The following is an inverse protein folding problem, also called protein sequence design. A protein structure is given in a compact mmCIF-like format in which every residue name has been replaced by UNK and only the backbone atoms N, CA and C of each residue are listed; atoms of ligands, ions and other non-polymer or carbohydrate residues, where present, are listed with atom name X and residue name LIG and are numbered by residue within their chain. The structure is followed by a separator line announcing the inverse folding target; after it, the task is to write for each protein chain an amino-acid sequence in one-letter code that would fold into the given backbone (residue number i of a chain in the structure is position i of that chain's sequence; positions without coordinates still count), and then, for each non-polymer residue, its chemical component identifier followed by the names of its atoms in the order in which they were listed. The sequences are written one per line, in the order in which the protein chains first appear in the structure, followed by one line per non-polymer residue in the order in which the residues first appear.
data_IF_932481725508
#
_entry.id   IF_932481725508
#
_cell.length_a   1.000
_cell.length_b   1.000
_cell.length_c   1.000
_cell.angle_alpha   90.00
_cell.angle_beta   90.00
_cell.angle_gamma   90.00
#
_symmetry.space_group_name_H-M   'P 1'
#
loop_
_entity.id
_entity.type
_entity.pdbx_description
1 polymer ?
#
# COMPACT_ATOMS: atom_id res chain seq x y z
N UNK A 1 11.57 4.07 4.75
CA UNK A 1 10.50 3.91 5.14
C UNK A 1 10.94 3.07 6.70
N UNK A 2 10.92 3.50 7.88
CA UNK A 2 11.11 2.54 9.02
C UNK A 2 10.96 1.13 9.00
N UNK A 3 11.80 1.02 10.38
CA UNK A 3 12.11 -0.98 10.80
C UNK A 3 11.26 -1.04 11.20
N UNK A 4 10.13 -0.52 11.44
CA UNK A 4 8.59 -1.11 12.52
C UNK A 4 7.80 -1.40 11.28
N UNK A 5 8.06 -1.07 10.04
CA UNK A 5 6.89 -0.93 9.05
C UNK A 5 7.29 -2.42 8.26
N UNK A 6 8.71 -2.09 7.70
CA UNK A 6 8.90 -3.18 6.97
C UNK A 6 9.74 -5.12 7.26
N UNK A 7 9.57 -4.85 8.84
CA UNK A 7 10.43 -6.15 9.80
C UNK A 7 9.43 -7.39 9.59
N UNK A 8 9.96 -7.94 8.95
CA UNK A 8 9.42 -9.50 9.09
C UNK A 8 9.73 -10.60 10.44
N UNK A 9 9.18 -10.24 11.52
CA UNK A 9 8.90 -10.48 12.55
C UNK A 9 8.64 -12.50 12.89
N UNK A 10 10.08 -12.82 12.49
CA UNK A 10 9.89 -14.14 13.22
C UNK A 10 9.96 -15.06 11.67
N UNK A 11 10.42 -14.63 10.41
CA UNK A 11 10.30 -15.33 9.44
C UNK A 11 11.35 -15.18 8.34
N UNK A 12 11.66 -15.68 7.62
CA UNK A 12 12.73 -15.37 6.88
C UNK A 12 12.12 -15.53 5.06
N UNK A 13 10.81 -15.85 4.78
CA UNK A 13 10.56 -16.45 3.41
C UNK A 13 11.11 -14.74 2.38
N UNK A 14 10.95 -13.82 3.01
CA UNK A 14 10.86 -12.27 2.52
C UNK A 14 11.37 -11.84 3.03
N UNK A 15 12.51 -10.94 2.41
CA UNK A 15 13.64 -9.70 3.21
C UNK A 15 12.36 -8.66 3.72
N UNK A 16 11.77 -8.20 2.96
CA UNK A 16 10.65 -7.05 3.67
C UNK A 16 9.66 -7.88 4.60
N UNK A 17 9.14 -7.20 5.21
CA UNK A 17 7.60 -7.15 5.93
C UNK A 17 6.40 -6.37 4.80
N UNK A 18 5.34 -6.21 5.68
CA UNK A 18 4.69 -5.22 5.29
C UNK A 18 3.90 -5.47 3.88
N UNK A 19 4.49 -6.56 3.51
CA UNK A 19 4.47 -6.39 1.83
C UNK A 19 3.11 -6.36 0.93
N UNK A 20 2.04 -6.13 1.78
CA UNK A 20 0.43 -5.64 1.08
C UNK A 20 0.51 -4.34 0.78
N UNK A 21 1.49 -3.79 1.50
CA UNK A 21 0.83 -2.13 1.45
C UNK A 21 2.26 -1.41 0.53
N UNK A 22 3.49 -2.30 0.85
CA UNK A 22 4.48 -2.02 -0.04
C UNK A 22 4.35 -2.45 -1.50
N UNK A 23 3.42 -3.72 -2.05
CA UNK A 23 3.97 -3.37 -3.39
C UNK A 23 2.74 -2.78 -3.86
N UNK A 24 1.89 -2.08 -3.51
CA UNK A 24 0.72 -1.35 -3.89
C UNK A 24 1.20 0.24 -3.77
N UNK A 25 2.01 0.89 -2.81
CA UNK A 25 3.34 2.00 -3.18
C UNK A 25 3.91 1.73 -4.32
N UNK A 26 4.94 0.51 -4.39
CA UNK A 26 6.26 0.76 -5.00
C UNK A 26 5.43 0.57 -6.47
N UNK A 27 4.58 0.41 -6.67
CA UNK A 27 4.16 1.14 -8.54
C UNK A 27 3.94 2.62 -8.51
N UNK A 28 3.94 3.30 -7.47
CA UNK A 28 3.21 4.84 -7.82
C UNK A 28 4.21 5.57 -6.90
N UNK A 29 5.17 4.96 -6.15
CA UNK A 29 6.62 5.39 -5.75
C UNK A 29 7.79 4.63 -5.32
N UNK A 30 9.03 5.44 -5.52
CA UNK A 30 10.02 4.62 -5.15
C UNK A 30 10.18 4.18 -3.92
N UNK A 31 10.51 3.12 -2.94
CA UNK A 31 10.84 2.70 -1.95
C UNK A 31 12.17 3.09 -1.67
N UNK A 32 12.67 3.94 -0.35
CA UNK A 32 13.80 4.49 0.20
C UNK A 32 13.84 3.70 1.33
N UNK A 33 14.86 2.79 1.77
CA UNK A 33 15.55 2.12 3.11
C UNK A 33 16.45 2.89 3.62
N UNK A 34 16.66 3.93 4.72
CA UNK A 34 17.85 4.05 4.89
C UNK A 34 18.79 2.99 5.56
N UNK A 35 19.90 3.23 5.19
CA UNK A 35 21.04 2.40 5.68
C UNK A 35 20.76 1.47 6.82
N UNK A 36 20.60 2.26 7.93
CA UNK A 36 20.57 1.54 9.28
C UNK A 36 19.15 0.43 9.25
N UNK A 37 17.94 0.95 8.56
CA UNK A 37 16.98 0.01 8.43
C UNK A 37 17.01 -1.20 7.76
N UNK A 38 17.49 -1.48 6.53
CA UNK A 38 18.43 -2.13 5.53
C UNK A 38 19.18 -3.24 6.93
N UNK A 39 20.18 -2.68 7.33
CA UNK A 39 20.76 -3.77 8.31
C UNK A 39 20.47 -4.21 9.50
N UNK A 40 19.35 -3.53 10.04
CA UNK A 40 18.65 -4.18 10.83
C UNK A 40 17.88 -5.53 10.80
N UNK A 41 17.35 -5.01 9.54
CA UNK A 41 16.41 -5.98 8.98
C UNK A 41 17.02 -7.43 8.74
N UNK A 42 18.36 -7.07 8.33
CA UNK A 42 19.36 -7.99 8.05
C UNK A 42 19.66 -9.04 8.92
N UNK A 43 20.20 -7.94 10.26
CA UNK A 43 20.27 -8.73 11.51
C UNK A 43 19.56 -9.52 12.42
N UNK A 44 18.64 -9.03 12.24
CA UNK A 44 17.08 -9.74 12.64
C UNK A 44 16.45 -11.01 11.74
N UNK A 45 16.81 -10.98 10.56
CA UNK A 45 16.82 -12.14 9.66
C UNK A 45 17.98 -13.64 10.12
N UNK A 46 19.07 -12.74 10.32
CA UNK A 46 20.03 -13.92 10.56
C UNK A 46 19.87 -14.33 11.78
N UNK A 47 19.45 -13.40 12.68
CA UNK A 47 19.51 -13.89 13.76
C UNK A 47 18.37 -14.85 14.41
N UNK A 48 17.00 -14.73 13.58
CA UNK A 48 16.05 -16.37 13.02
C UNK A 48 16.86 -17.22 12.38
N UNK A 49 17.23 -17.16 11.63
CA UNK A 49 18.23 -18.36 10.96
C UNK A 49 19.32 -19.02 11.51
N UNK A 50 19.82 -18.06 12.89
CA UNK A 50 21.28 -19.17 13.47
C UNK A 50 20.26 -19.57 14.26
N UNK A 51 18.88 -19.21 15.03
CA UNK A 51 18.13 -19.65 16.20
C UNK A 51 17.32 -21.24 15.21
N UNK A 52 17.02 -21.23 13.80
CA UNK A 52 16.56 -21.89 13.22
C UNK A 52 17.22 -23.40 13.17
N UNK A 53 18.36 -22.82 12.80
CA UNK A 53 20.08 -23.83 12.67
C UNK A 53 20.09 -24.42 14.12
N UNK A 54 20.19 -23.41 14.77
CA UNK A 54 20.68 -24.19 16.28
C UNK A 54 19.42 -25.11 17.04
N UNK A 55 17.87 -24.67 16.38
CA UNK A 55 16.62 -25.42 16.99
C UNK A 55 17.18 -26.55 15.56
N UNK A 56 17.22 -27.36 14.92
CA UNK A 56 17.96 -28.15 13.92
C UNK A 56 18.31 -28.58 13.94
N UNK A 57 19.49 -28.46 14.73
CA UNK A 57 20.83 -29.09 15.31
C UNK A 57 19.97 -29.88 16.52
N UNK A 58 19.37 -29.34 17.45
CA UNK A 58 19.00 -29.67 18.84
C UNK A 58 17.73 -30.59 18.85
N UNK A 59 17.09 -31.35 17.88
CA UNK A 59 16.05 -32.14 17.07
C UNK A 59 16.51 -33.19 17.05
N UNK A 60 15.92 -34.11 17.99
CA UNK A 60 16.33 -35.33 18.08
C UNK A 60 15.95 -35.99 16.44
N UNK A 61 14.93 -35.57 15.96
CA UNK A 61 14.21 -36.57 14.70
C UNK A 61 15.12 -36.09 13.54
N UNK A 62 15.90 -34.93 13.76
CA UNK A 62 17.03 -35.07 12.48
C UNK A 62 17.73 -36.27 11.93
N UNK A 63 17.90 -37.32 12.85
CA UNK A 63 18.96 -38.22 13.07
C UNK A 63 17.79 -39.01 12.47
N UNK A 64 16.55 -39.01 12.55
CA UNK A 64 15.07 -39.96 11.15
C UNK A 64 15.38 -39.26 9.78
N UNK A 65 15.56 -38.35 9.89
CA UNK A 65 15.85 -37.30 8.53
C UNK A 65 17.42 -37.79 7.87
N UNK A 66 18.15 -38.12 8.90
CA UNK A 66 19.23 -38.60 7.78
C UNK A 66 20.52 -37.03 7.45
N UNK A 67 19.98 -35.98 8.10
CA UNK A 67 20.49 -35.03 8.50
C UNK A 67 21.77 -34.96 9.53
N UNK A 68 23.00 -34.76 8.69
CA UNK A 68 24.15 -35.06 9.53
C UNK A 68 24.47 -33.44 9.88
N UNK A 69 25.55 -33.74 11.16
CA UNK A 69 25.80 -32.75 11.69
C UNK A 69 27.20 -31.61 10.33
N UNK A 70 27.74 -32.16 9.30
CA UNK A 70 28.10 -31.46 8.23
C UNK A 70 27.17 -30.58 7.17
N UNK A 71 25.82 -30.76 7.39
CA UNK A 71 24.72 -30.57 6.58
C UNK A 71 24.58 -28.97 7.00
N UNK A 72 24.22 -29.28 8.47
CA UNK A 72 24.07 -28.30 9.22
C UNK A 72 24.82 -27.32 9.61
N UNK A 73 26.41 -27.58 9.67
CA UNK A 73 27.72 -26.83 9.30
C UNK A 73 28.07 -25.64 8.41
N UNK A 74 27.36 -26.50 7.16
CA UNK A 74 27.27 -25.40 5.60
C UNK A 74 26.40 -25.07 5.79
N UNK A 75 25.50 -24.33 6.36
CA UNK A 75 24.32 -23.63 6.11
C UNK A 75 24.92 -21.85 6.74
N UNK A 76 25.23 -21.28 5.96
CA UNK A 76 25.61 -19.87 6.68
C UNK A 76 24.26 -18.78 6.32
N UNK A 77 23.87 -18.54 7.30
CA UNK A 77 22.90 -17.18 7.82
C UNK A 77 22.91 -16.31 7.27
N UNK A 78 24.09 -15.81 6.95
CA UNK A 78 25.11 -14.62 6.57
C UNK A 78 24.02 -14.20 4.69
N UNK A 79 24.89 -15.68 4.36
CA UNK A 79 24.93 -16.17 2.53
C UNK A 79 22.64 -16.40 2.67
N UNK A 80 22.43 -16.49 3.44
CA UNK A 80 20.98 -16.64 3.22
C UNK A 80 20.25 -15.62 3.25
N UNK A 81 20.87 -14.79 3.88
CA UNK A 81 20.00 -13.04 4.20
C UNK A 81 20.24 -12.30 3.28
N UNK A 82 21.37 -12.52 2.49
CA UNK A 82 22.14 -11.73 1.28
C UNK A 82 21.20 -12.50 -0.03
N UNK A 83 21.02 -13.94 -0.20
CA UNK A 83 20.40 -14.56 -1.04
C UNK A 83 18.43 -14.17 -0.89
N UNK A 84 17.97 -13.92 0.23
CA UNK A 84 16.88 -13.44 0.33
C UNK A 84 16.71 -12.03 0.08
N UNK A 85 17.89 -10.91 0.14
CA UNK A 85 17.43 -9.71 -0.03
C UNK A 85 17.65 -9.61 -1.29
N UNK A 86 18.25 -10.57 -2.47
CA UNK A 86 18.63 -10.04 -3.42
C UNK A 86 17.03 -10.51 -4.28
N UNK A 87 16.68 -12.23 -3.92
CA UNK A 87 15.47 -12.67 -4.41
C UNK A 87 14.10 -11.51 -4.04
N UNK A 88 14.26 -10.39 -3.20
CA UNK A 88 12.80 -9.49 -2.85
C UNK A 88 12.65 -9.00 -4.15
N UNK A 89 11.12 -9.60 -4.08
CA UNK A 89 10.35 -8.82 -5.61
C UNK A 89 10.27 -7.76 -5.75
N UNK A 90 10.07 -6.97 -3.85
CA UNK A 90 9.81 -5.46 -3.99
C UNK A 90 10.98 -4.85 -4.53
N UNK A 91 10.85 -3.80 -5.37
CA UNK A 91 11.95 -2.69 -5.46
C UNK A 91 12.27 -1.83 -4.61
N UNK A 92 13.28 -1.96 -4.18
CA UNK A 92 13.97 -0.36 -3.06
C UNK A 92 15.22 -0.04 -3.13
N UNK A 93 15.48 1.40 -2.94
CA UNK A 93 17.00 1.83 -2.84
C UNK A 93 17.37 1.76 -1.76
N UNK A 94 18.52 1.27 -1.37
CA UNK A 94 19.16 1.70 0.22
C UNK A 94 19.46 3.45 0.53
N UNK A 95 19.20 4.25 1.08
CA UNK A 95 19.77 5.35 1.42
C UNK A 95 20.78 5.72 2.12
N UNK A 96 21.63 5.93 2.41
CA UNK A 96 22.93 6.51 3.20
C UNK A 96 22.81 7.40 3.43
N UNK A 97 23.37 7.69 4.25
CA UNK A 97 23.42 9.05 5.47
C UNK A 97 25.09 9.51 4.96
N UNK A 98 24.78 10.58 4.08
CA UNK A 98 26.01 11.41 3.41
C UNK A 98 26.95 11.90 4.41
N UNK A 99 26.52 13.21 5.07
CA UNK A 99 26.90 13.67 5.58
C UNK A 99 27.08 13.09 7.43
N UNK A 100 27.89 12.05 7.57
CA UNK A 100 28.06 11.15 8.84
C UNK A 100 28.62 12.09 10.31
N UNK A 101 29.60 13.28 9.90
CA UNK A 101 29.79 14.26 10.96
C UNK A 101 29.15 15.19 11.07
N UNK A 102 28.34 16.06 10.31
CA UNK A 102 27.15 16.67 10.54
C UNK A 102 26.31 16.26 11.42
N UNK A 103 25.76 14.72 11.06
CA UNK A 103 24.58 14.02 11.31
C UNK A 103 24.76 13.93 13.08
N UNK A 104 26.46 13.27 13.19
CA UNK A 104 26.47 13.20 14.29
C UNK A 104 26.57 13.52 15.62
N UNK A 105 26.98 15.14 15.30
CA UNK A 105 26.69 16.33 16.46
C UNK A 105 25.56 16.74 16.28
N UNK A 106 24.56 16.32 15.05
CA UNK A 106 23.10 16.76 15.65
C UNK A 106 22.27 15.47 16.59
N UNK A 107 22.71 14.46 16.36
CA UNK A 107 21.96 13.42 16.99
C UNK A 107 22.78 13.24 18.75
N UNK A 108 23.71 13.92 19.09
CA UNK A 108 24.75 14.09 20.27
C UNK A 108 23.41 15.59 20.81
N UNK A 109 23.37 16.18 19.91
CA UNK A 109 22.61 17.25 20.86
C UNK A 109 21.05 17.02 20.84
N UNK A 110 20.35 15.85 19.87
CA UNK A 110 19.21 15.36 20.26
C UNK A 110 19.14 14.56 22.08
N UNK A 111 20.10 13.56 21.68
CA UNK A 111 20.21 12.48 23.01
C UNK A 111 20.32 13.48 24.09
N UNK A 112 21.26 14.53 24.21
CA UNK A 112 21.52 15.30 25.41
C UNK A 112 20.06 16.11 25.84
N UNK A 113 19.64 16.93 24.67
CA UNK A 113 18.27 17.71 25.34
C UNK A 113 17.08 16.07 25.12
N UNK A 114 17.11 15.65 24.90
CA UNK A 114 15.68 14.89 24.89
C UNK A 114 14.82 14.95 24.15
N UNK A 115 14.91 15.28 23.02
CA UNK A 115 14.47 15.72 21.38
C UNK A 115 14.10 15.24 20.38
N UNK A 116 12.72 14.94 20.04
CA UNK A 116 12.86 13.95 19.01
C UNK A 116 13.68 14.15 17.90
N UNK A 117 13.93 12.62 17.43
CA UNK A 117 13.81 11.48 17.92
C UNK A 117 14.33 10.38 19.21
N UNK A 118 14.65 11.24 19.75
CA UNK A 118 15.06 10.25 20.93
C UNK A 118 14.16 10.79 22.22
N UNK A 119 13.56 9.85 22.64
CA UNK A 119 12.69 9.55 24.03
C UNK A 119 12.93 10.97 25.16
N UNK A 120 12.52 11.47 25.79
CA UNK A 120 12.29 12.60 26.71
C UNK A 120 12.81 12.27 27.98
N UNK A 121 13.01 11.08 27.87
CA UNK A 121 14.19 10.33 29.14
C UNK A 121 15.08 8.91 28.91
N UNK A 122 16.49 9.49 28.89
CA UNK A 122 17.19 7.96 28.38
C UNK A 122 17.83 8.16 27.05
N UNK A 123 19.02 6.90 26.46
CA UNK A 123 19.30 6.79 25.50
C UNK A 123 18.76 6.58 24.27
N UNK A 124 17.46 6.62 24.44
CA UNK A 124 16.47 5.61 23.55
C UNK A 124 16.45 6.60 22.07
N UNK A 125 16.17 6.02 21.16
CA UNK A 125 15.89 7.29 19.89
C UNK A 125 17.35 7.06 19.03
N UNK A 126 18.52 6.83 19.35
CA UNK A 126 19.85 6.80 18.52
C UNK A 126 19.29 6.14 16.97
N UNK A 127 18.91 5.18 16.95
CA UNK A 127 18.64 4.19 15.62
C UNK A 127 17.44 5.32 14.75
N UNK A 128 16.71 5.83 15.53
CA UNK A 128 15.48 6.69 14.94
C UNK A 128 15.73 8.08 14.22
N UNK A 129 16.63 8.44 15.12
CA UNK A 129 17.67 10.20 14.66
C UNK A 129 18.65 9.46 13.54
N UNK A 130 19.25 8.41 13.60
CA UNK A 130 19.97 8.23 11.90
C UNK A 130 18.97 8.01 10.82
N UNK A 131 17.82 7.64 10.78
CA UNK A 131 16.53 7.23 10.08
C UNK A 131 16.64 8.61 9.92
N UNK A 132 16.16 9.57 10.85
CA UNK A 132 15.59 10.83 10.61
C UNK A 132 16.60 11.86 9.60
N UNK A 133 18.21 11.53 10.20
CA UNK A 133 18.86 12.25 9.45
C UNK A 133 19.34 12.02 7.97
N UNK A 134 19.22 10.89 8.03
CA UNK A 134 19.34 10.41 6.35
C UNK A 134 18.09 10.92 5.68
N UNK A 135 16.67 10.95 6.12
CA UNK A 135 15.48 11.95 5.50
C UNK A 135 15.59 12.71 5.18
N UNK A 136 16.14 13.77 6.75
CA UNK A 136 16.70 15.21 6.16
C UNK A 136 17.40 15.11 5.46
N UNK A 137 18.69 14.68 4.71
CA UNK A 137 19.91 15.12 3.96
C UNK A 137 19.28 14.84 2.54
N UNK A 138 18.53 13.56 2.92
CA UNK A 138 17.95 12.80 1.15
C UNK A 138 16.53 14.53 0.79
N UNK A 139 15.62 14.74 1.80
CA UNK A 139 14.86 16.29 1.37
C UNK A 139 15.68 17.11 0.53
N UNK A 140 16.42 17.53 1.25
CA UNK A 140 17.75 18.50 0.95
C UNK A 140 18.49 18.23 -0.56
N UNK A 141 18.77 16.86 -0.80
CA UNK A 141 19.50 16.65 -1.85
C UNK A 141 18.08 16.87 -3.14
N UNK A 142 16.93 16.63 -2.87
CA UNK A 142 15.90 15.85 -4.15
C UNK A 142 14.94 17.05 -3.77
N UNK A 143 15.00 18.40 -3.73
CA UNK A 143 14.01 19.11 -3.65
C UNK A 143 12.81 19.01 -4.72
N UNK A 144 13.26 18.76 -5.88
CA UNK A 144 12.07 18.24 -6.90
C UNK A 144 10.92 17.38 -6.05
N UNK A 145 11.56 16.18 -5.68
CA UNK A 145 10.66 15.08 -4.74
C UNK A 145 9.69 15.29 -3.49
N UNK A 146 8.24 15.04 -3.91
CA UNK A 146 7.50 14.71 -2.99
C UNK A 146 8.23 13.26 -1.92
N UNK A 147 8.12 13.45 -0.50
CA UNK A 147 8.85 12.56 0.25
C UNK A 147 7.38 11.90 1.25
N UNK A 148 7.06 10.62 1.45
CA UNK A 148 6.78 9.73 2.28
C UNK A 148 7.21 9.45 3.66
N UNK A 149 6.79 9.66 4.89
CA UNK A 149 7.83 8.90 5.38
C UNK A 149 6.53 7.74 6.13
N UNK A 150 6.74 6.51 5.76
CA UNK A 150 5.69 5.57 6.49
C UNK A 150 6.44 5.02 7.63
N UNK A 151 5.96 5.46 8.75
CA UNK A 151 6.31 5.14 10.29
C UNK A 151 5.14 4.58 11.46
N UNK A 152 5.40 3.95 12.36
CA UNK A 152 4.68 4.15 13.10
C UNK A 152 5.56 4.39 14.56
N UNK A 153 6.27 5.36 14.38
CA UNK A 153 6.95 5.45 15.95
C UNK A 153 6.75 7.07 15.93
N UNK A 154 5.58 7.39 16.97
CA UNK A 154 5.63 8.35 17.65
C UNK A 154 6.83 9.74 17.76
N UNK A 155 7.58 9.71 18.05
CA UNK A 155 8.56 10.56 18.24
C UNK A 155 9.95 11.01 17.08
N UNK A 156 9.61 10.08 15.85
CA UNK A 156 9.82 9.85 14.98
C UNK A 156 8.89 11.06 13.76
N UNK A 157 7.26 10.58 13.75
CA UNK A 157 6.27 11.48 13.78
C UNK A 157 6.48 13.11 14.17
N UNK A 158 6.79 12.93 15.82
CA UNK A 158 7.09 14.75 15.81
C UNK A 158 7.49 15.08 15.60
N UNK A 159 8.99 14.37 15.20
CA UNK A 159 10.07 14.89 14.40
C UNK A 159 9.71 15.97 13.19
N UNK A 160 9.20 15.09 12.14
CA UNK A 160 8.29 15.69 10.93
C UNK A 160 7.48 16.59 10.66
N UNK A 161 6.56 16.57 11.96
CA UNK A 161 5.63 17.34 11.78
C UNK A 161 5.07 18.77 11.50
N UNK A 162 6.73 19.48 11.88
CA UNK A 162 6.75 20.86 11.50
C UNK A 162 7.30 20.91 9.51
N UNK A 163 7.56 19.89 9.47
CA UNK A 163 8.26 19.76 7.67
C UNK A 163 7.45 19.47 6.80
N UNK A 164 6.38 20.68 6.04
CA UNK A 164 5.93 20.34 5.29
C UNK A 164 6.77 18.89 3.88
N UNK A 165 8.02 19.24 3.86
CA UNK A 165 8.36 18.49 2.31
C UNK A 165 8.26 16.98 3.02
N UNK A 166 8.27 16.07 3.88
CA UNK A 166 7.74 15.06 4.17
C UNK A 166 6.46 14.86 5.25
N UNK A 167 5.60 13.83 3.94
CA UNK A 167 3.97 13.36 4.55
C UNK A 167 4.22 12.13 4.99
N UNK A 168 3.72 12.32 6.13
CA UNK A 168 3.82 11.08 7.28
C UNK A 168 2.64 9.88 7.28
N UNK A 169 2.75 8.95 6.84
CA UNK A 169 1.96 7.87 6.21
C UNK A 169 1.66 6.60 7.36
N UNK A 170 0.70 5.87 7.54
CA UNK A 170 0.98 5.09 8.65
C UNK A 170 0.89 3.51 7.95
N UNK A 171 0.01 3.60 6.31
CA UNK A 171 -0.25 2.64 5.37
C UNK A 171 -0.61 3.34 4.39
N UNK A 172 -1.12 1.87 3.12
CA UNK A 172 -1.30 2.31 1.87
C UNK A 172 -2.39 3.33 1.82
N UNK A 173 -3.33 3.00 2.76
CA UNK A 173 -4.42 4.21 2.93
C UNK A 173 -4.28 5.76 3.26
N UNK A 174 -3.65 5.65 3.45
CA UNK A 174 -2.72 7.08 3.80
C UNK A 174 -2.24 7.59 2.87
N UNK A 175 -1.08 6.72 2.62
CA UNK A 175 -0.12 6.87 1.27
C UNK A 175 -1.23 7.46 0.30
N UNK A 176 -2.58 7.04 -0.05
CA UNK A 176 -3.34 6.91 -1.15
C UNK A 176 -4.00 8.62 -1.18
N UNK A 177 -4.70 8.84 0.00
CA UNK A 177 -5.09 10.24 0.11
C UNK A 177 -4.13 10.80 -0.24
N UNK A 178 -2.84 10.87 0.35
CA UNK A 178 -1.96 11.91 0.68
C UNK A 178 -1.47 11.78 -0.66
N UNK A 179 -1.07 11.48 -1.60
CA UNK A 179 -0.78 11.25 -2.96
C UNK A 179 -1.81 11.79 -3.72
N UNK A 180 -3.35 11.66 -3.72
CA UNK A 180 -3.93 12.07 -4.04
C UNK A 180 -4.34 13.25 -4.47
N UNK A 181 -4.32 13.88 -2.98
CA UNK A 181 -4.04 15.20 -2.93
C UNK A 181 -3.44 16.24 -3.57
N UNK A 182 -1.85 15.42 -3.28
CA UNK A 182 -0.78 16.23 -3.85
C UNK A 182 -0.89 16.34 -5.35
N UNK A 183 -1.58 15.33 -6.00
CA UNK A 183 -1.60 15.33 -7.53
C UNK A 183 -3.10 16.06 -8.12
N UNK A 184 -4.02 16.46 -7.17
CA UNK A 184 -4.91 17.05 -7.63
C UNK A 184 -4.46 18.55 -7.01
N UNK A 185 -3.48 19.32 -6.47
CA UNK A 185 -3.26 20.18 -5.96
C UNK A 185 -1.87 20.80 -6.60
N UNK A 186 -1.29 19.99 -7.90
CA UNK A 186 -0.68 19.97 -9.00
C UNK A 186 -0.79 21.19 -9.95
N UNK A 187 0.18 21.86 -10.14
CA UNK A 187 -0.35 23.41 -11.01
C UNK A 187 -1.06 23.08 -12.60
N UNK A 188 -2.22 23.68 -12.54
CA UNK A 188 -3.07 23.38 -13.65
C UNK A 188 -4.25 21.84 -13.93
N UNK A 189 -3.61 21.61 -12.55
CA UNK A 189 -5.09 20.10 -12.80
C UNK A 189 -6.44 20.41 -12.72
N UNK A 190 -6.40 20.98 -11.77
CA UNK A 190 -7.76 21.60 -11.27
C UNK A 190 -8.35 22.68 -12.25
N UNK A 191 -7.57 23.63 -13.19
CA UNK A 191 -7.67 24.63 -14.48
C UNK A 191 -8.60 22.68 -15.17
N UNK A 192 -8.05 21.93 -15.86
CA UNK A 192 -8.42 21.21 -16.71
C UNK A 192 -9.58 20.51 -16.07
N UNK A 193 -9.74 20.41 -14.84
CA UNK A 193 -10.82 20.09 -14.13
C UNK A 193 -12.01 20.63 -14.68
N UNK A 194 -11.79 22.26 -14.37
CA UNK A 194 -12.81 22.93 -14.43
C UNK A 194 -13.03 23.23 -15.30
N UNK A 195 -12.37 23.30 -16.96
CA UNK A 195 -12.43 23.11 -18.18
C UNK A 195 -13.26 22.07 -18.19
N UNK A 196 -13.41 20.82 -18.01
CA UNK A 196 -14.39 19.69 -18.03
C UNK A 196 -15.52 19.79 -17.94
N UNK A 197 -15.38 20.22 -16.22
CA UNK A 197 -16.81 20.06 -15.52
C UNK A 197 -17.55 21.26 -16.29
N UNK A 198 -16.92 22.55 -17.16
CA UNK A 198 -17.30 23.35 -17.80
C UNK A 198 -18.37 22.90 -18.83
N UNK A 199 -17.51 22.24 -19.63
CA UNK A 199 -17.61 21.91 -20.97
C UNK A 199 -18.97 20.83 -20.93
N UNK A 200 -19.30 19.79 -19.84
CA UNK A 200 -20.26 18.89 -19.40
C UNK A 200 -21.65 19.67 -18.59
N UNK A 201 -21.51 20.89 -18.75
CA UNK A 201 -22.35 21.73 -18.33
C UNK A 201 -22.37 22.17 -16.84
N UNK A 202 -22.05 21.90 -15.95
CA UNK A 202 -21.52 21.74 -14.62
C UNK A 202 -20.67 22.88 -13.97
N UNK A 203 -20.86 24.11 -14.96
CA UNK A 203 -20.59 25.11 -14.80
C UNK A 203 -20.61 26.05 -12.72
N UNK A 204 -21.17 25.17 -12.25
CA UNK A 204 -21.80 25.15 -10.80
C UNK A 204 -20.73 25.28 -9.83
N UNK A 205 -19.82 23.89 -10.69
CA UNK A 205 -18.63 23.25 -9.51
C UNK A 205 -17.20 23.94 -9.90
N UNK A 206 -17.06 25.00 -11.04
CA UNK A 206 -15.92 25.54 -11.47
C UNK A 206 -15.47 26.23 -9.96
N UNK A 207 -14.03 26.43 -10.32
CA UNK A 207 -13.52 27.05 -8.83
C UNK A 207 -13.91 26.55 -7.68
N UNK A 208 -14.49 25.32 -7.78
CA UNK A 208 -15.02 24.25 -6.39
C UNK A 208 -13.76 23.35 -6.03
N UNK A 209 -13.56 22.71 -4.94
CA UNK A 209 -12.46 22.07 -4.47
C UNK A 209 -13.42 20.96 -4.41
N UNK A 210 -13.33 19.43 -5.20
CA UNK A 210 -13.95 18.72 -4.32
C UNK A 210 -14.21 18.60 -2.64
N UNK A 211 -15.50 17.68 -1.94
CA UNK A 211 -15.65 17.70 -1.01
C UNK A 211 -15.41 16.25 -0.53
N UNK A 212 -14.78 15.44 -1.32
CA UNK A 212 -13.98 14.08 -0.95
C UNK A 212 -13.26 13.53 -2.05
N UNK A 213 -11.99 12.81 -1.84
CA UNK A 213 -11.20 12.49 -2.64
C UNK A 213 -10.59 11.12 -2.76
N UNK A 214 -10.23 10.49 -3.22
CA UNK A 214 -9.38 8.99 -3.17
C UNK A 214 -9.06 8.31 -4.32
N UNK A 215 -7.94 7.25 -4.17
CA UNK A 215 -8.03 6.38 -5.35
C UNK A 215 -8.68 5.36 -5.60
N UNK A 216 -9.12 5.30 -7.21
CA UNK A 216 -9.84 4.26 -7.53
C UNK A 216 -8.86 2.73 -7.53
N UNK A 217 -9.46 1.78 -7.82
CA UNK A 217 -8.82 0.11 -7.68
C UNK A 217 -7.53 0.50 -8.74
N UNK A 218 -7.81 0.98 -9.54
CA UNK A 218 -6.50 1.46 -10.60
C UNK A 218 -5.93 2.60 -10.67
N UNK A 219 -6.07 2.96 -9.52
CA UNK A 219 -4.60 4.09 -9.29
C UNK A 219 -5.23 5.76 -10.09
N UNK A 220 -6.36 5.68 -10.59
CA UNK A 220 -7.03 7.06 -10.83
C UNK A 220 -7.65 7.86 -9.49
N UNK A 221 -7.73 8.90 -9.79
CA UNK A 221 -8.23 9.70 -8.96
C UNK A 221 -9.95 10.14 -9.11
N UNK A 222 -10.26 9.81 -8.03
CA UNK A 222 -12.03 10.14 -8.06
C UNK A 222 -11.87 11.42 -7.31
N UNK A 223 -13.03 12.35 -7.59
CA UNK A 223 -13.23 13.55 -6.84
C UNK A 223 -14.96 13.57 -6.42
N UNK A 224 -14.96 13.69 -5.77
CA UNK A 224 -16.61 13.39 -5.44
C UNK A 224 -17.11 15.23 -5.01
N UNK A 225 -18.15 15.46 -5.66
CA UNK A 225 -18.62 16.94 -5.39
C UNK A 225 -20.31 16.71 -5.11
N UNK A 226 -20.18 17.18 -3.89
CA UNK A 226 -21.83 16.90 -2.93
C UNK A 226 -23.08 17.82 -3.67
N UNK A 227 -22.97 19.00 -4.01
CA UNK A 227 -23.90 19.65 -4.85
C UNK A 227 -24.81 19.47 -5.77
N UNK A 228 -23.88 18.21 -6.50
CA UNK A 228 -23.77 17.65 -8.10
C UNK A 228 -23.90 16.65 -7.81
N UNK A 229 -24.10 16.12 -6.67
CA UNK A 229 -23.94 14.11 -6.18
C UNK A 229 -23.15 14.00 -7.54
N UNK A 230 -22.06 14.51 -7.68
CA UNK A 230 -21.00 13.84 -9.05
C UNK A 230 -19.61 13.28 -8.71
N UNK A 231 -19.60 12.40 -9.06
CA UNK A 231 -18.29 11.63 -9.24
C UNK A 231 -17.21 12.09 -10.31
N UNK A 232 -16.03 12.47 -10.02
CA UNK A 232 -15.10 12.98 -11.38
C UNK A 232 -13.97 11.61 -11.36
N UNK A 233 -13.82 10.94 -12.20
CA UNK A 233 -12.72 10.01 -12.50
C UNK A 233 -11.31 10.66 -13.12
N UNK A 234 -10.39 11.18 -12.77
CA UNK A 234 -9.24 11.51 -13.55
C UNK A 234 -7.91 10.74 -13.63
N UNK A 235 -7.41 10.69 -14.68
CA UNK A 235 -6.27 9.38 -15.00
C UNK A 235 -4.86 10.84 -13.57
N UNK A 236 -4.27 9.54 -12.85
CA UNK A 236 -3.60 10.33 -12.03
C UNK A 236 -1.72 10.68 -12.66
N UNK A 237 -1.88 9.91 -13.62
CA UNK A 237 -0.75 9.96 -14.23
C UNK A 237 -0.97 11.10 -15.51
N UNK A 238 -1.58 10.95 -16.42
CA UNK A 238 -1.66 12.10 -17.17
C UNK A 238 -2.59 13.17 -17.09
N UNK A 239 -2.89 13.18 -15.98
CA UNK A 239 -3.42 14.67 -14.93
C UNK A 239 -4.41 15.19 -15.75
N UNK A 240 -5.73 14.41 -16.63
CA UNK A 240 -6.51 14.36 -17.40
C UNK A 240 -8.21 13.64 -17.03
N UNK A 241 -8.97 14.79 -16.85
CA UNK A 241 -10.36 14.20 -16.90
C UNK A 241 -10.57 12.89 -17.55
N UNK A 242 -10.96 11.74 -17.21
CA UNK A 242 -11.56 10.37 -18.05
C UNK A 242 -13.27 10.46 -18.12
N UNK A 243 -13.48 10.25 -17.02
CA UNK A 243 -15.61 10.30 -17.20
C UNK A 243 -16.04 11.39 -15.56
N UNK A 244 -17.11 11.18 -16.14
CA UNK A 244 -17.86 11.45 -14.44
C UNK A 244 -19.64 10.67 -14.35
N UNK A 245 -19.69 10.52 -13.52
CA UNK A 245 -20.90 10.13 -12.62
C UNK A 245 -21.81 10.98 -11.74
N UNK A 246 -23.13 10.76 -11.98
CA UNK A 246 -24.06 11.71 -11.15
C UNK A 246 -25.12 10.98 -10.51
N UNK A 247 -24.40 9.52 -10.20
CA UNK A 247 -25.46 8.46 -9.81
C UNK A 247 -24.40 8.09 -8.44
N UNK A 248 -25.43 8.10 -7.20
CA UNK A 248 -24.86 7.59 -6.26
C UNK A 248 -24.04 6.39 -6.37
N UNK A 249 -22.54 6.10 -6.02
CA UNK A 249 -21.83 5.08 -6.37
C UNK A 249 -22.22 3.95 -4.73
N UNK A 250 -22.91 4.44 -3.72
CA UNK A 250 -22.93 3.90 -2.77
C UNK A 250 -24.16 3.01 -2.69
N UNK A 251 -25.36 3.80 -3.58
CA UNK A 251 -26.50 3.33 -3.82
C UNK A 251 -26.36 2.13 -4.06
N UNK A 252 -25.66 1.97 -5.49
CA UNK A 252 -25.49 0.59 -6.12
C UNK A 252 -24.47 -0.52 -5.43
N UNK A 253 -23.66 -0.06 -4.39
CA UNK A 253 -22.93 -1.10 -3.63
C UNK A 253 -23.98 -1.32 -2.17
N UNK A 254 -25.14 -0.82 -1.80
CA UNK A 254 -25.95 -1.09 -1.30
C UNK A 254 -26.83 -2.15 -2.05
N UNK A 255 -27.02 -1.73 -3.19
CA UNK A 255 -28.07 -2.54 -4.11
C UNK A 255 -27.90 -4.10 -4.34
N UNK A 256 -26.61 -4.03 -4.71
CA UNK A 256 -26.23 -5.26 -4.29
C UNK A 256 -25.89 -6.55 -3.26
N UNK A 257 -25.20 -5.69 -1.88
CA UNK A 257 -25.43 -6.24 -0.57
C UNK A 257 -26.82 -7.04 -0.51
N UNK A 258 -28.07 -6.63 -0.55
CA UNK A 258 -29.48 -6.53 -0.19
C UNK A 258 -29.85 -7.27 -1.57
N UNK A 259 -29.22 -7.89 -2.19
CA UNK A 259 -30.09 -8.46 -3.35
C UNK A 259 -30.21 -9.79 -2.60
N UNK A 260 -31.93 -9.50 -3.06
CA UNK A 260 -32.76 -11.53 -2.58
C UNK A 260 -33.40 -11.80 -3.74
N UNK A 261 -33.14 -11.74 -4.44
CA UNK A 261 -34.13 -12.05 -5.71
C UNK A 261 -32.97 -12.20 -6.88
N UNK A 262 -32.69 -13.39 -7.71
CA UNK A 262 -32.01 -13.63 -9.19
C UNK A 262 -32.65 -12.46 -10.21
N UNK A 263 -33.91 -11.28 -10.22
CA UNK A 263 -33.88 -10.58 -10.90
C UNK A 263 -33.07 -9.21 -10.39
N UNK A 264 -33.44 -9.21 -9.10
CA UNK A 264 -32.65 -8.20 -8.32
C UNK A 264 -31.38 -8.05 -8.88
N UNK A 265 -30.44 -9.41 -8.66
CA UNK A 265 -28.74 -9.50 -8.98
C UNK A 265 -28.99 -9.20 -9.73
N UNK A 266 -29.37 -9.00 -11.11
CA UNK A 266 -28.73 -8.98 -12.53
C UNK A 266 -29.18 -7.30 -12.35
N UNK A 267 -30.09 -6.61 -12.07
CA UNK A 267 -30.07 -5.03 -11.68
C UNK A 267 -28.97 -4.49 -10.97
N UNK A 268 -28.64 -5.06 -9.59
CA UNK A 268 -27.60 -4.35 -9.25
C UNK A 268 -26.21 -4.91 -9.55
N UNK A 269 -26.04 -6.07 -10.20
CA UNK A 269 -25.31 -6.37 -10.87
C UNK A 269 -24.67 -5.34 -12.18
N UNK A 270 -26.08 -4.97 -12.64
CA UNK A 270 -25.51 -4.06 -13.59
C UNK A 270 -25.52 -2.41 -13.22
N UNK A 271 -26.18 -2.26 -12.20
CA UNK A 271 -25.67 -1.08 -11.79
C UNK A 271 -24.67 -0.91 -11.12
N UNK A 272 -23.84 -1.94 -10.44
CA UNK A 272 -22.69 -1.63 -9.80
C UNK A 272 -21.39 -1.96 -10.44
N UNK A 273 -21.83 -2.12 -12.25
CA UNK A 273 -20.39 -2.69 -13.09
C UNK A 273 -20.47 -1.33 -14.02
N UNK A 274 -21.70 -0.76 -14.16
CA UNK A 274 -21.54 0.85 -14.58
C UNK A 274 -20.58 2.03 -13.64
N UNK A 275 -20.49 1.99 -12.53
CA UNK A 275 -20.05 2.68 -11.67
C UNK A 275 -18.29 1.94 -11.00
N UNK A 276 -17.91 1.35 -11.58
CA UNK A 276 -17.22 0.05 -11.01
C UNK A 276 -15.81 1.05 -11.40
N UNK A 277 -15.71 1.91 -11.95
CA UNK A 277 -14.54 2.46 -12.00
C UNK A 277 -13.93 3.42 -11.35
N UNK A 278 -14.92 3.78 -10.00
CA UNK A 278 -15.00 5.24 -9.20
C UNK A 278 -14.85 3.95 -8.05
N UNK A 279 -15.10 2.77 -7.55
CA UNK A 279 -14.12 2.11 -6.38
C UNK A 279 -12.67 2.20 -5.99
N UNK A 280 -12.65 2.20 -4.78
CA UNK A 280 -11.71 1.84 -4.56
C UNK A 280 -11.42 0.70 -4.05
N UNK A 281 -10.03 0.21 -3.17
CA UNK A 281 -9.94 -1.42 -3.73
C UNK A 281 -10.83 -2.04 -2.51
N UNK A 282 -11.10 -1.24 -1.41
CA UNK A 282 -11.94 -1.72 0.12
C UNK A 282 -13.66 -2.07 -0.55
N UNK A 283 -14.01 -1.14 -1.35
CA UNK A 283 -15.05 -1.18 -2.21
C UNK A 283 -14.94 -2.53 -2.65
N UNK A 284 -13.91 -2.88 -3.82
CA UNK A 284 -13.75 -4.08 -4.84
C UNK A 284 -14.02 -5.40 -3.83
N UNK A 285 -13.03 -5.31 -2.90
CA UNK A 285 -12.77 -6.59 -1.67
C UNK A 285 -14.43 -6.88 -1.19
N UNK A 286 -15.29 -5.36 -0.70
CA UNK A 286 -16.53 -5.66 -0.76
C UNK A 286 -17.63 -6.45 -1.55
N UNK A 287 -17.48 -5.95 -2.64
CA UNK A 287 -18.25 -6.59 -3.97
C UNK A 287 -17.55 -7.78 -4.14
N UNK A 288 -16.20 -8.33 -3.72
CA UNK A 288 -15.77 -9.79 -3.84
C UNK A 288 -16.37 -10.72 -2.90
N UNK A 289 -16.33 -9.74 -1.68
CA UNK A 289 -16.98 -10.87 -0.58
C UNK A 289 -18.60 -10.85 -0.88
N UNK A 290 -19.28 -9.97 -1.36
CA UNK A 290 -20.99 -10.09 -1.51
C UNK A 290 -21.15 -10.90 -2.64
N UNK A 291 -20.40 -11.14 -3.79
CA UNK A 291 -20.45 -12.15 -4.77
C UNK A 291 -20.50 -13.25 -4.47
N UNK A 292 -19.84 -13.40 -3.23
CA UNK A 292 -18.78 -14.80 -2.45
C UNK A 292 -19.76 -15.51 -1.78
N UNK A 293 -20.52 -14.77 -1.04
CA UNK A 293 -21.59 -14.75 0.41
C UNK A 293 -23.02 -14.60 -0.07
N UNK A 294 -23.16 -14.14 -1.07
CA UNK A 294 -25.09 -14.03 -1.24
C UNK A 294 -25.18 -14.80 -2.03
N UNK A 295 -26.40 -15.71 -1.60
CA UNK A 295 -26.69 -17.27 -2.16
C UNK A 295 -27.08 -16.68 -3.80
N UNK A 296 -28.25 -15.68 -3.49
CA UNK A 296 -29.24 -15.14 -4.85
C UNK A 296 -28.09 -15.18 -6.15
N UNK A 297 -27.25 -14.54 -5.37
CA UNK A 297 -25.98 -14.04 -6.54
C UNK A 297 -25.16 -15.46 -7.18
N UNK A 298 -24.94 -16.13 -6.10
CA UNK A 298 -23.85 -17.67 -6.72
C UNK A 298 -24.85 -18.32 -7.45
N UNK A 299 -26.05 -18.26 -7.10
CA UNK A 299 -26.65 -19.70 -7.88
C UNK A 299 -27.25 -19.58 -9.49
N UNK A 300 -26.74 -17.92 -9.40
CA UNK A 300 -26.92 -17.27 -11.00
C UNK A 300 -25.69 -16.97 -11.30
N UNK A 301 -24.15 -17.69 -10.88
CA UNK A 301 -23.30 -17.14 -11.35
C UNK A 301 -22.94 -17.47 -12.14
N UNK A 302 -23.34 -18.02 -13.45
CA UNK A 302 -23.07 -18.72 -14.31
C UNK A 302 -24.16 -17.98 -15.48
N UNK A 303 -24.89 -17.53 -15.11
CA UNK A 303 -25.31 -16.25 -16.11
C UNK A 303 -24.22 -15.29 -16.69
N UNK A 304 -23.92 -15.10 -18.19
CA UNK A 304 -23.20 -14.23 -18.93
C UNK A 304 -22.98 -12.84 -18.15
N UNK A 305 -23.52 -12.04 -17.75
CA UNK A 305 -23.56 -10.60 -16.93
C UNK A 305 -22.66 -11.07 -15.55
N UNK A 306 -23.28 -11.94 -14.58
CA UNK A 306 -22.69 -12.15 -13.52
C UNK A 306 -21.48 -12.66 -13.13
N UNK A 307 -20.96 -13.58 -14.48
CA UNK A 307 -19.40 -14.22 -14.76
C UNK A 307 -18.71 -13.36 -15.56
N UNK A 308 -18.98 -12.56 -16.19
CA UNK A 308 -18.02 -11.04 -16.95
C UNK A 308 -17.80 -10.02 -15.66
N UNK A 309 -18.97 -9.84 -15.14
CA UNK A 309 -18.61 -8.55 -14.00
C UNK A 309 -17.81 -9.29 -12.43
N UNK A 310 -17.83 -10.36 -12.68
CA UNK A 310 -17.50 -11.85 -11.31
C UNK A 310 -15.75 -11.49 -12.04
N UNK A 311 -15.69 -11.99 -13.22
CA UNK A 311 -14.18 -12.13 -14.03
C UNK A 311 -13.28 -10.48 -13.65
N UNK A 312 -14.02 -9.42 -14.24
CA UNK A 312 -13.87 -8.08 -13.97
C UNK A 312 -12.90 -7.89 -12.06
N UNK A 313 -14.19 -8.48 -11.39
CA UNK A 313 -13.36 -8.15 -9.82
C UNK A 313 -12.32 -8.81 -9.40
N UNK A 314 -12.56 -9.94 -10.14
CA UNK A 314 -10.87 -11.18 -9.87
C UNK A 314 -9.93 -10.48 -10.62
N UNK A 315 -9.85 -9.82 -11.85
CA UNK A 315 -8.78 -8.94 -12.38
C UNK A 315 -8.35 -8.15 -11.64
N UNK A 316 -9.18 -7.12 -10.92
CA UNK A 316 -9.31 -6.20 -10.18
C UNK A 316 -8.44 -6.48 -8.81
N UNK A 317 -8.68 -7.75 -8.01
CA UNK A 317 -7.92 -7.91 -6.98
C UNK A 317 -6.76 -8.69 -7.43
N UNK A 318 -6.41 -9.42 -8.67
CA UNK A 318 -5.21 -9.72 -8.54
C UNK A 318 -4.21 -8.89 -9.07
N UNK A 319 -4.48 -7.42 -9.71
CA UNK A 319 -3.66 -6.81 -10.07
C UNK A 319 -3.50 -6.02 -9.23
N UNK A 320 -4.72 -5.96 -7.79
CA UNK A 320 -3.97 -5.76 -7.06
C UNK A 320 -3.29 -6.15 -5.63
N UNK A 321 -3.09 -7.38 -5.39
CA UNK A 321 -2.45 -8.19 -4.76
C UNK A 321 -3.00 -9.17 -4.09
N UNK A 322 -4.46 -9.15 -4.11
CA UNK A 322 -6.06 -9.00 -3.18
C UNK A 322 -5.95 -11.09 -3.19
N UNK A 323 -4.61 -11.83 -3.54
CA UNK A 323 -4.68 -13.24 -3.56
C UNK A 323 -5.68 -13.91 -3.43
N UNK A 324 -5.74 -14.25 -1.98
CA UNK A 324 -6.87 -14.90 -1.30
C UNK A 324 -8.38 -14.99 -1.67
N UNK A 325 -8.56 -13.76 -1.43
CA UNK A 325 -9.79 -12.91 -2.46
C UNK A 325 -10.14 -13.50 -3.40
N UNK A 326 -9.32 -13.18 -4.28
CA UNK A 326 -9.22 -13.22 -5.93
C UNK A 326 -8.89 -15.10 -5.61
N UNK A 327 -8.30 -15.77 -5.06
CA UNK A 327 -8.83 -17.34 -4.81
C UNK A 327 -10.02 -17.68 -5.02
N UNK A 328 -10.34 -17.60 -3.55
CA UNK A 328 -12.07 -17.93 -3.27
C UNK A 328 -12.94 -17.28 -4.56
N UNK A 329 -13.31 -16.39 -5.24
CA UNK A 329 -13.77 -15.45 -6.32
C UNK A 329 -13.47 -16.55 -7.36
N UNK A 330 -12.16 -16.96 -8.05
CA UNK A 330 -12.24 -17.66 -8.53
C UNK A 330 -12.31 -18.86 -9.15
N UNK A 331 -12.44 -19.64 -7.57
CA UNK A 331 -12.39 -21.11 -7.36
C UNK A 331 -14.48 -21.52 -7.65
N UNK A 332 -15.04 -19.93 -7.03
CA UNK A 332 -16.52 -20.21 -6.84
C UNK A 332 -17.15 -20.06 -8.35
N UNK A 333 -16.45 -19.39 -9.08
CA UNK A 333 -16.92 -18.97 -10.18
C UNK A 333 -16.52 -19.78 -11.64
N UNK A 334 -15.16 -20.73 -11.30
CA UNK A 334 -14.24 -21.52 -12.26
C UNK A 334 -13.72 -20.57 -12.87
N UNK A 335 -13.25 -19.19 -12.41
CA UNK A 335 -13.05 -18.64 -13.77
C UNK A 335 -11.00 -18.59 -14.11
N UNK A 336 -10.60 -20.08 -12.46
CA UNK A 336 -9.03 -20.15 -12.54
C UNK A 336 -8.93 -21.35 -13.70
N UNK A 337 -10.13 -21.66 -14.23
CA UNK A 337 -9.61 -22.69 -15.61
C UNK A 337 -8.87 -21.85 -16.93
N UNK A 338 -7.11 -22.35 -17.12
CA UNK A 338 -7.01 -21.68 -18.35
C UNK A 338 -7.73 -22.75 -19.22
N UNK A 339 -8.21 -22.53 -20.38
CA UNK A 339 -8.94 -22.82 -22.07
C UNK A 339 -7.83 -23.35 -22.35
#
# INVERSE_FOLDING_TARGET
MDTNVVENKGSAQYFLGGRSDLEKISRRADIGLPRVVYDEISRHICKYLINQKDSLRKNPHRHILNIEDCVIDNINPKQLVDDIAKDESIGYDIIDLVDENKAYKEIYNHSIMGTPPFEKSGDKGFKDTLIAKTIDQYVLANPERKIFLMTRDDRLKEYFEENDRVLIIDNYDDFDREYSDDKLTEEGVMERVWDYLAETGLTVLMNKQPDDIWLNHEGNIVAYFNDEDLYLLTDSTAREPISSVGEDINEALISLEEVNSFANAHIAVAEIDGVFDYYNLESIKQIARTLTSNNQIYNIGKDDDIAQFAAKVLEALRENGELELAGDLGNMYQLNQPK
#
